data_IF_114464186033
#
_entry.id   IF_114464186033
#
_cell.length_a   1.000
_cell.length_b   1.000
_cell.length_c   1.000
_cell.angle_alpha   90.00
_cell.angle_beta   90.00
_cell.angle_gamma   90.00
#
_symmetry.space_group_name_H-M   'P 1'
#
loop_
_entity.id
_entity.type
_entity.pdbx_description
1 polymer ?
#
# COMPACT_ATOMS: atom_id res chain seq x y z
N UNK A 1 -2.65 47.47 23.33
CA UNK A 1 -2.78 46.27 23.27
C UNK A 1 -2.41 45.65 22.07
N UNK A 2 -1.15 44.40 22.40
CA UNK A 2 -1.03 44.43 21.20
C UNK A 2 -1.51 42.87 20.47
N UNK A 3 -2.22 43.28 19.06
CA UNK A 3 -2.51 42.12 18.14
C UNK A 3 -1.30 40.71 18.06
N UNK A 4 -2.08 39.82 18.80
CA UNK A 4 -1.18 38.04 18.38
C UNK A 4 -1.29 38.25 16.94
N UNK A 5 -0.12 38.87 16.34
CA UNK A 5 -0.31 38.28 14.62
C UNK A 5 0.02 36.33 14.83
N UNK A 6 -0.95 35.51 14.81
CA UNK A 6 -0.63 34.38 14.83
C UNK A 6 0.30 34.02 13.76
N UNK A 7 1.10 34.18 13.52
CA UNK A 7 2.21 33.53 12.33
C UNK A 7 1.63 32.15 12.60
N UNK A 8 0.89 31.17 11.88
CA UNK A 8 0.80 29.80 11.57
C UNK A 8 1.69 30.01 10.66
N UNK A 9 2.76 29.44 11.28
CA UNK A 9 3.91 28.72 10.34
C UNK A 9 2.94 27.03 9.41
N UNK A 10 2.32 27.90 8.23
CA UNK A 10 2.40 26.71 7.26
C UNK A 10 3.25 25.71 7.06
N UNK A 11 3.52 24.92 8.04
CA UNK A 11 4.12 23.09 7.48
C UNK A 11 4.11 23.35 6.17
N UNK A 12 5.61 23.42 5.62
CA UNK A 12 5.19 22.99 3.73
C UNK A 12 4.57 21.90 3.75
N UNK A 13 3.44 22.06 3.00
CA UNK A 13 3.15 20.97 2.62
C UNK A 13 3.50 19.18 2.75
N UNK A 14 3.19 18.46 2.96
CA UNK A 14 3.96 17.33 2.92
C UNK A 14 4.18 16.45 1.82
N UNK A 15 5.87 16.27 0.79
CA UNK A 15 6.07 16.06 -0.23
C UNK A 15 5.28 15.67 -1.22
N UNK A 16 4.51 16.06 -1.63
CA UNK A 16 3.69 15.86 -2.71
C UNK A 16 4.86 15.21 -3.87
N UNK A 17 4.29 13.88 -4.30
CA UNK A 17 4.43 12.66 -4.88
C UNK A 17 4.50 13.25 -6.26
N UNK A 18 5.18 13.83 -7.23
CA UNK A 18 5.05 14.48 -8.29
C UNK A 18 4.24 13.50 -9.28
N UNK A 19 3.18 13.67 -9.90
CA UNK A 19 2.50 13.05 -10.91
C UNK A 19 2.98 11.89 -11.55
N UNK A 20 3.46 10.96 -11.82
CA UNK A 20 4.00 9.77 -12.77
C UNK A 20 3.18 9.51 -14.15
N UNK A 21 3.36 10.71 -14.76
CA UNK A 21 3.15 11.28 -16.13
C UNK A 21 3.86 10.27 -17.08
N UNK A 22 3.36 9.04 -18.01
CA UNK A 22 4.23 8.32 -18.94
C UNK A 22 4.34 9.21 -19.76
N UNK A 23 5.83 9.42 -20.37
CA UNK A 23 6.36 10.25 -21.56
C UNK A 23 5.65 10.10 -22.48
N UNK A 24 5.01 9.27 -22.88
CA UNK A 24 4.16 8.77 -24.10
C UNK A 24 3.03 8.24 -23.83
N UNK A 25 2.05 8.22 -24.61
CA UNK A 25 0.80 7.54 -24.18
C UNK A 25 1.51 5.77 -24.91
N UNK A 26 1.27 5.05 -24.20
CA UNK A 26 1.21 3.21 -24.30
C UNK A 26 0.36 2.71 -26.04
N UNK A 27 1.13 1.97 -26.78
CA UNK A 27 0.59 1.51 -28.05
C UNK A 27 -0.77 0.27 -27.15
N UNK A 28 -1.39 0.24 -28.21
CA UNK A 28 -2.37 -1.01 -27.74
C UNK A 28 -1.68 -2.34 -27.39
N UNK A 29 -0.53 -2.58 -28.01
CA UNK A 29 -0.04 -3.47 -27.57
C UNK A 29 0.97 -3.31 -26.15
N UNK A 30 1.53 -2.42 -26.38
CA UNK A 30 2.16 -2.23 -24.97
C UNK A 30 1.31 -1.91 -23.49
N UNK A 31 -0.07 -1.38 -23.73
CA UNK A 31 -0.84 -1.49 -22.70
C UNK A 31 -1.58 -2.94 -22.53
N UNK A 32 -1.60 -4.03 -23.42
CA UNK A 32 -1.98 -5.14 -23.13
C UNK A 32 -0.92 -5.71 -22.37
N UNK A 33 0.06 -5.66 -22.83
CA UNK A 33 2.00 -6.15 -21.83
C UNK A 33 1.82 -5.85 -21.25
N UNK A 34 1.51 -4.50 -21.13
CA UNK A 34 1.57 -3.89 -19.23
C UNK A 34 0.12 -4.84 -18.16
N UNK A 35 -0.65 -4.68 -19.00
CA UNK A 35 -2.06 -5.35 -18.59
C UNK A 35 -1.63 -7.09 -17.77
N UNK A 36 -0.96 -7.58 -18.43
CA UNK A 36 -0.80 -8.97 -18.25
C UNK A 36 -0.04 -9.22 -17.17
N UNK A 37 1.13 -7.93 -17.11
CA UNK A 37 2.30 -7.84 -15.73
C UNK A 37 1.38 -7.55 -14.63
N UNK A 38 0.58 -6.69 -14.48
CA UNK A 38 -0.21 -6.70 -13.10
C UNK A 38 -0.96 -7.61 -12.73
N UNK A 39 -1.70 -8.07 -13.64
CA UNK A 39 -2.32 -9.36 -13.48
C UNK A 39 -1.26 -10.64 -12.71
N UNK A 40 -0.14 -10.66 -13.44
CA UNK A 40 1.01 -11.93 -12.85
C UNK A 40 1.33 -10.86 -11.30
N UNK A 41 1.65 -9.90 -11.50
CA UNK A 41 1.98 -9.23 -10.07
C UNK A 41 0.91 -9.87 -8.41
N UNK A 42 -0.34 -9.19 -9.33
CA UNK A 42 -1.45 -9.43 -8.47
C UNK A 42 -1.89 -11.41 -8.22
N UNK A 43 -2.17 -11.62 -8.84
CA UNK A 43 -2.19 -13.57 -9.00
C UNK A 43 -0.90 -13.40 -7.94
N UNK A 44 0.50 -13.12 -7.80
CA UNK A 44 1.64 -13.56 -6.94
C UNK A 44 1.02 -13.15 -5.24
N UNK A 45 0.73 -12.12 -5.13
CA UNK A 45 0.54 -11.22 -4.25
C UNK A 45 -0.85 -11.64 -3.27
N UNK A 46 -1.94 -12.85 -4.29
CA UNK A 46 -2.52 -13.04 -3.68
C UNK A 46 -2.40 -14.61 -3.05
N UNK A 47 -1.76 -15.05 -3.88
CA UNK A 47 -1.02 -16.55 -3.46
C UNK A 47 -0.47 -16.67 -2.42
N UNK A 48 0.52 -15.43 -2.13
CA UNK A 48 1.46 -15.54 -1.00
C UNK A 48 0.39 -14.68 -0.03
N UNK A 49 -0.82 -13.98 -0.13
CA UNK A 49 -1.79 -14.13 0.92
C UNK A 49 -2.30 -15.29 1.52
N UNK A 50 -2.75 -15.81 0.28
CA UNK A 50 -3.92 -16.96 1.05
C UNK A 50 -2.35 -18.36 1.98
N UNK A 51 -1.21 -18.02 1.38
CA UNK A 51 -0.53 -18.81 2.24
C UNK A 51 -0.14 -18.22 3.60
N UNK A 52 0.06 -17.35 3.82
CA UNK A 52 0.36 -16.61 5.13
C UNK A 52 -1.42 -16.93 5.96
N UNK A 53 -2.46 -16.56 5.45
CA UNK A 53 -3.30 -17.27 6.19
C UNK A 53 -3.77 -18.37 6.50
N UNK A 54 -3.33 -19.55 5.31
CA UNK A 54 -3.26 -20.85 6.26
C UNK A 54 -2.18 -21.33 7.31
N UNK A 55 -1.12 -20.67 7.18
CA UNK A 55 0.36 -20.26 8.24
C UNK A 55 -0.61 -19.67 9.59
N UNK A 56 -1.45 -18.53 9.57
CA UNK A 56 -1.70 -18.33 10.72
C UNK A 56 -3.05 -18.86 11.25
N UNK A 57 -3.55 -19.73 10.49
CA UNK A 57 -4.91 -20.43 11.06
C UNK A 57 -3.85 -21.75 11.93
N UNK A 58 -2.68 -22.35 11.14
CA UNK A 58 -2.12 -23.58 12.49
C UNK A 58 -1.23 -22.98 13.15
N UNK A 59 -1.25 -21.56 13.74
CA UNK A 59 -0.27 -20.93 15.20
C UNK A 59 -1.20 -21.08 16.26
N UNK A 60 -2.33 -21.00 16.11
CA UNK A 60 -3.89 -21.33 17.06
C UNK A 60 -3.47 -22.56 17.62
N UNK A 61 -2.46 -22.84 18.20
CA UNK A 61 -2.14 -24.20 19.38
C UNK A 61 -1.74 -23.17 20.74
N UNK A 62 -2.59 -23.28 22.05
CA UNK A 62 -2.35 -23.13 23.24
C UNK A 62 -2.37 -22.40 23.87
N UNK A 63 -3.29 -21.44 24.31
CA UNK A 63 -3.55 -21.03 25.86
C UNK A 63 -3.45 -22.13 26.36
N UNK A 64 -3.13 -22.85 27.17
CA UNK A 64 -3.63 -23.76 28.11
C UNK A 64 -3.12 -23.14 29.73
N UNK A 65 -3.61 -21.93 29.91
CA UNK A 65 -3.23 -21.63 31.28
C UNK A 65 -4.64 -20.24 31.78
N UNK A 66 -5.07 -20.39 32.32
CA UNK A 66 -5.94 -19.75 33.03
C UNK A 66 -6.85 -20.16 34.79
N UNK A 67 -6.00 -21.10 35.11
CA UNK A 67 -6.30 -21.31 36.13
C UNK A 67 -5.80 -20.51 37.71
N UNK A 68 -6.57 -19.77 38.06
CA UNK A 68 -6.41 -18.88 39.10
C UNK A 68 -8.54 -19.02 39.57
#
# INVERSE_FOLDING_TARGET
MASSMNHKSQAPDVEETPDIIPDRPLTGKEAEEDYQKQLGLLAKQNEEYEKAQKKSSSSSTKNPDRRI
#
